data_IF_228114202487
#
_entry.id   IF_228114202487
#
_cell.length_a   1.000
_cell.length_b   1.000
_cell.length_c   1.000
_cell.angle_alpha   90.00
_cell.angle_beta   90.00
_cell.angle_gamma   90.00
#
_symmetry.space_group_name_H-M   'P 1'
#
loop_
_entity.id
_entity.type
_entity.pdbx_description
1 polymer ?
#
# COMPACT_ATOMS: atom_id res chain seq x y z
N UNK A 1 -55.42 9.00 12.87
CA UNK A 1 -55.06 8.38 13.63
C UNK A 1 -55.33 6.63 14.15
N UNK A 2 -56.55 6.75 14.52
CA UNK A 2 -56.92 5.27 15.30
C UNK A 2 -57.09 4.34 14.08
N UNK A 3 -57.30 4.61 12.63
CA UNK A 3 -57.48 3.75 11.34
C UNK A 3 -55.70 3.17 10.81
N UNK A 4 -54.94 4.17 10.89
CA UNK A 4 -53.53 3.86 10.80
C UNK A 4 -53.18 3.18 11.85
N UNK A 5 -53.36 2.90 13.34
CA UNK A 5 -53.08 2.17 14.48
C UNK A 5 -53.54 0.59 13.98
N UNK A 6 -54.92 0.92 13.54
CA UNK A 6 -55.90 -0.52 13.07
C UNK A 6 -55.05 -1.45 12.11
N UNK A 7 -54.49 -0.79 11.13
CA UNK A 7 -53.69 -1.37 10.37
C UNK A 7 -52.23 -1.66 10.39
N UNK A 8 -51.75 -1.05 11.22
CA UNK A 8 -50.30 -1.56 11.69
C UNK A 8 -50.30 -2.50 12.61
N UNK A 9 -51.51 -3.03 13.51
CA UNK A 9 -51.53 -4.01 13.81
C UNK A 9 -51.87 -5.45 13.22
N UNK A 10 -52.68 -4.90 12.30
CA UNK A 10 -52.94 -5.87 11.53
C UNK A 10 -52.18 -6.51 10.63
N UNK A 11 -51.19 -5.38 10.21
CA UNK A 11 -49.81 -5.76 9.45
C UNK A 11 -48.87 -6.45 10.55
N UNK A 12 -48.32 -6.23 11.72
CA UNK A 12 -47.83 -6.65 13.06
C UNK A 12 -48.92 -8.14 13.16
N UNK A 13 -49.52 -8.28 12.87
CA UNK A 13 -49.95 -9.88 13.11
C UNK A 13 -49.81 -11.01 11.79
N UNK A 14 -50.05 -10.04 10.87
CA UNK A 14 -49.63 -11.08 9.87
C UNK A 14 -48.32 -10.94 9.28
N UNK A 15 -47.45 -10.39 10.06
CA UNK A 15 -45.88 -10.60 9.70
C UNK A 15 -45.88 -11.70 10.83
N UNK A 16 -45.95 -11.83 11.84
CA UNK A 16 -46.30 -13.08 12.98
C UNK A 16 -46.56 -14.65 12.33
N UNK A 17 -47.66 -14.21 11.50
CA UNK A 17 -48.17 -15.20 10.88
C UNK A 17 -47.86 -16.20 9.69
N UNK A 18 -46.94 -15.01 9.16
CA UNK A 18 -45.71 -15.28 8.15
C UNK A 18 -45.22 -15.96 8.33
N UNK A 19 -44.60 -15.41 9.44
CA UNK A 19 -43.16 -16.43 9.99
C UNK A 19 -43.38 -17.57 10.40
N UNK A 20 -44.74 -17.68 11.09
CA UNK A 20 -44.97 -18.98 11.76
C UNK A 20 -45.24 -20.24 10.53
N UNK A 21 -45.33 -19.62 9.30
CA UNK A 21 -45.59 -20.27 8.31
C UNK A 21 -44.46 -20.72 7.79
N UNK A 22 -43.37 -20.01 7.28
CA UNK A 22 -42.02 -19.61 6.86
C UNK A 22 -41.14 -20.85 7.53
N UNK A 23 -41.79 -21.04 8.87
CA UNK A 23 -40.58 -22.10 10.01
C UNK A 23 -41.57 -23.32 10.00
N UNK A 24 -42.58 -23.03 9.10
CA UNK A 24 -43.85 -24.95 8.83
C UNK A 24 -42.25 -26.13 8.60
N UNK A 25 -42.33 -27.36 8.84
CA UNK A 25 -41.86 -28.22 8.43
C UNK A 25 -42.14 -28.42 7.21
N UNK A 26 -43.09 -28.10 6.14
CA UNK A 26 -43.36 -27.91 5.10
C UNK A 26 -42.89 -26.92 3.87
N UNK A 27 -42.90 -26.13 4.58
CA UNK A 27 -42.40 -25.15 4.05
C UNK A 27 -41.11 -25.37 3.41
N UNK A 28 -40.30 -25.94 4.62
CA UNK A 28 -38.55 -25.96 4.95
C UNK A 28 -38.25 -27.27 3.94
N UNK A 29 -39.72 -27.94 3.75
CA UNK A 29 -38.96 -28.78 2.42
C UNK A 29 -39.32 -28.14 0.88
N UNK A 30 -39.66 -27.54 0.61
CA UNK A 30 -39.85 -26.71 -0.53
C UNK A 30 -38.28 -27.05 -1.44
N UNK A 31 -38.07 -27.03 -2.46
CA UNK A 31 -36.73 -26.92 -3.30
C UNK A 31 -36.47 -25.12 -3.65
N UNK A 32 -35.81 -24.69 -2.48
CA UNK A 32 -35.19 -22.89 -2.87
C UNK A 32 -34.41 -22.74 -4.14
N UNK A 33 -34.52 -23.55 -5.10
CA UNK A 33 -33.86 -23.57 -6.77
C UNK A 33 -35.08 -23.38 -7.52
N UNK A 34 -36.35 -24.09 -7.39
CA UNK A 34 -37.46 -24.33 -8.15
C UNK A 34 -38.15 -23.01 -8.58
N UNK A 35 -38.08 -22.84 -10.18
CA UNK A 35 -38.47 -21.88 -11.21
C UNK A 35 -40.13 -22.15 -10.76
N UNK A 36 -41.16 -21.19 -10.32
CA UNK A 36 -41.91 -21.55 -9.96
C UNK A 36 -42.91 -20.30 -11.29
N UNK A 37 -43.65 -20.88 -12.08
CA UNK A 37 -44.11 -20.23 -13.57
C UNK A 37 -45.03 -18.62 -12.85
N UNK A 38 -44.82 -17.74 -13.39
CA UNK A 38 -45.75 -16.24 -12.74
C UNK A 38 -47.13 -16.63 -12.68
N UNK A 39 -47.65 -17.25 -13.84
CA UNK A 39 -48.93 -17.04 -14.08
C UNK A 39 -49.22 -18.79 -13.58
N UNK A 40 -50.64 -18.70 -12.85
CA UNK A 40 -51.40 -19.85 -12.42
C UNK A 40 -51.85 -20.32 -13.38
N UNK A 41 -51.99 -21.70 -13.81
CA UNK A 41 -52.90 -22.56 -14.49
C UNK A 41 -54.06 -22.81 -14.22
N UNK A 42 -55.85 -22.43 -14.43
CA UNK A 42 -56.46 -22.85 -13.65
C UNK A 42 -57.14 -24.04 -13.81
N UNK A 43 -56.08 -24.92 -12.74
CA UNK A 43 -57.00 -26.55 -12.67
C UNK A 43 -58.02 -26.98 -11.71
N UNK A 44 -58.56 -27.71 -12.26
CA UNK A 44 -60.14 -28.25 -11.16
C UNK A 44 -59.89 -27.97 -9.84
N UNK A 45 -58.69 -28.41 -8.87
CA UNK A 45 -58.51 -28.17 -7.82
C UNK A 45 -58.76 -26.51 -7.33
N UNK A 46 -57.98 -25.32 -8.08
CA UNK A 46 -57.69 -24.44 -7.80
C UNK A 46 -59.15 -23.63 -8.13
N UNK A 47 -60.42 -24.03 -9.12
CA UNK A 47 -61.83 -23.49 -9.14
C UNK A 47 -62.70 -24.34 -8.46
N UNK A 48 -62.30 -25.77 -7.70
CA UNK A 48 -63.56 -26.23 -7.15
C UNK A 48 -63.38 -26.27 -5.82
N UNK A 49 -62.07 -26.39 -5.28
CA UNK A 49 -61.79 -26.47 -3.52
C UNK A 49 -62.07 -24.88 -3.02
N UNK A 50 -62.64 -24.65 -2.13
CA UNK A 50 -62.83 -23.74 -0.94
C UNK A 50 -61.51 -22.86 -0.42
N UNK A 51 -60.52 -24.01 -0.01
CA UNK A 51 -59.47 -23.77 0.51
C UNK A 51 -58.34 -23.58 -0.54
N UNK A 52 -58.25 -23.86 -2.16
CA UNK A 52 -57.11 -23.36 -3.26
C UNK A 52 -57.47 -22.64 -3.78
N UNK A 53 -59.28 -22.37 -4.02
CA UNK A 53 -59.49 -20.96 -4.14
C UNK A 53 -59.11 -19.35 -3.76
N UNK A 54 -58.68 -19.59 -2.51
CA UNK A 54 -58.32 -18.68 -1.72
C UNK A 54 -57.13 -18.48 -1.88
N UNK A 55 -56.15 -19.08 -2.32
CA UNK A 55 -54.73 -19.40 -2.70
C UNK A 55 -54.17 -18.91 -4.38
N UNK A 56 -55.21 -19.33 -5.15
CA UNK A 56 -55.69 -18.69 -6.37
C UNK A 56 -56.18 -17.31 -6.55
N UNK A 57 -56.65 -16.81 -5.69
CA UNK A 57 -56.95 -15.50 -5.59
C UNK A 57 -55.47 -14.50 -5.20
N UNK A 58 -55.30 -15.17 -4.02
CA UNK A 58 -54.01 -14.63 -3.30
C UNK A 58 -52.69 -14.33 -4.55
N UNK A 59 -52.56 -15.77 -5.38
CA UNK A 59 -51.15 -15.69 -6.37
C UNK A 59 -51.56 -14.59 -7.31
N UNK A 60 -52.93 -14.57 -7.86
CA UNK A 60 -53.52 -13.51 -8.81
C UNK A 60 -53.25 -12.21 -8.23
N UNK A 61 -53.53 -11.77 -7.21
CA UNK A 61 -53.31 -10.86 -6.60
C UNK A 61 -51.41 -10.50 -6.77
N UNK A 62 -51.01 -11.13 -6.08
CA UNK A 62 -49.38 -11.14 -5.63
C UNK A 62 -48.71 -10.93 -7.53
N UNK A 63 -49.09 -12.01 -9.02
CA UNK A 63 -49.23 -11.53 -9.81
C UNK A 63 -49.58 -10.15 -10.46
N UNK A 64 -50.47 -9.66 -9.89
CA UNK A 64 -50.88 -8.55 -10.47
C UNK A 64 -50.56 -6.95 -10.01
N UNK A 65 -50.01 -7.57 -8.48
CA UNK A 65 -49.00 -5.81 -7.65
C UNK A 65 -47.71 -6.58 -7.41
N UNK A 66 -47.22 -7.52 -7.63
CA UNK A 66 -46.05 -7.96 -6.90
C UNK A 66 -45.12 -8.70 -7.74
N UNK A 67 -45.63 -9.21 -8.67
CA UNK A 67 -44.48 -9.62 -9.74
C UNK A 67 -43.52 -8.45 -10.62
N UNK A 68 -42.71 -8.38 -9.78
CA UNK A 68 -41.25 -8.07 -10.48
C UNK A 68 -41.11 -9.53 -11.54
N UNK A 69 -40.96 -8.99 -12.68
CA UNK A 69 -40.15 -10.34 -13.39
C UNK A 69 -39.04 -11.17 -12.70
N UNK A 70 -38.61 -11.99 -12.28
CA UNK A 70 -37.79 -12.79 -11.76
C UNK A 70 -36.67 -12.17 -12.74
N UNK A 71 -35.67 -12.03 -12.53
CA UNK A 71 -34.17 -11.22 -13.37
C UNK A 71 -34.23 -12.40 -13.73
N UNK A 72 -33.62 -12.23 -15.26
CA UNK A 72 -32.95 -13.27 -16.14
C UNK A 72 -31.87 -13.23 -16.16
N UNK A 73 -31.22 -14.77 -16.27
CA UNK A 73 -29.31 -14.70 -15.95
C UNK A 73 -28.74 -13.65 -16.44
N UNK A 74 -29.09 -13.24 -17.86
CA UNK A 74 -28.51 -12.01 -18.15
C UNK A 74 -28.82 -10.90 -17.92
N UNK A 75 -29.58 -10.61 -17.23
CA UNK A 75 -29.67 -9.27 -16.05
C UNK A 75 -28.95 -8.98 -15.08
N UNK A 76 -29.11 -10.53 -14.26
CA UNK A 76 -28.63 -11.01 -12.79
C UNK A 76 -26.99 -10.75 -13.58
N UNK A 77 -26.45 -11.40 -14.32
CA UNK A 77 -25.33 -11.10 -14.79
C UNK A 77 -24.88 -9.76 -15.15
N UNK A 78 -25.70 -8.59 -15.51
CA UNK A 78 -25.49 -7.25 -16.18
C UNK A 78 -25.43 -6.88 -14.77
N UNK A 79 -26.09 -7.01 -13.94
CA UNK A 79 -26.02 -6.21 -12.68
C UNK A 79 -25.28 -6.72 -11.37
N UNK A 80 -24.56 -7.98 -11.81
CA UNK A 80 -22.95 -8.38 -10.79
C UNK A 80 -22.16 -7.39 -11.70
N UNK A 81 -21.64 -7.64 -13.24
CA UNK A 81 -20.65 -6.68 -13.83
C UNK A 81 -20.81 -5.29 -13.45
N UNK A 82 -22.36 -4.54 -13.52
CA UNK A 82 -22.25 -3.45 -13.04
C UNK A 82 -21.74 -2.74 -11.73
N UNK A 83 -21.77 -3.53 -10.94
CA UNK A 83 -21.65 -3.69 -9.51
C UNK A 83 -20.14 -3.97 -9.16
N UNK A 84 -19.31 -5.26 -9.80
CA UNK A 84 -18.47 -4.80 -9.93
C UNK A 84 -17.51 -3.89 -10.70
N UNK A 85 -17.82 -3.01 -11.63
CA UNK A 85 -17.54 -1.78 -11.94
C UNK A 85 -17.48 -0.61 -11.52
N UNK A 86 -18.93 -0.74 -11.16
CA UNK A 86 -19.04 0.31 -9.83
C UNK A 86 -17.80 0.59 -8.70
N UNK A 87 -17.74 -1.11 -8.08
CA UNK A 87 -16.81 -1.13 -6.96
C UNK A 87 -15.43 -0.97 -7.77
N UNK A 88 -14.83 -1.11 -8.99
CA UNK A 88 -13.71 -0.28 -9.36
C UNK A 88 -13.72 1.23 -9.29
N UNK A 89 -14.78 1.55 -9.67
CA UNK A 89 -14.56 3.05 -9.94
C UNK A 89 -14.57 3.51 -8.49
N UNK A 90 -15.16 3.03 -7.90
CA UNK A 90 -14.57 3.28 -6.04
C UNK A 90 -13.13 2.97 -5.72
N UNK A 91 -12.74 1.99 -6.15
CA UNK A 91 -11.32 1.47 -5.45
C UNK A 91 -10.64 2.39 -6.12
N UNK A 92 -10.72 3.06 -7.26
CA UNK A 92 -9.60 4.09 -7.94
C UNK A 92 -9.65 5.07 -7.66
N UNK A 93 -11.18 5.78 -7.24
CA UNK A 93 -11.38 6.81 -6.14
C UNK A 93 -10.01 7.09 -5.44
N UNK A 94 -10.13 5.91 -4.06
CA UNK A 94 -9.79 5.57 -2.75
C UNK A 94 -8.14 5.80 -3.27
N UNK A 95 -7.76 4.83 -4.00
CA UNK A 95 -5.74 4.92 -4.34
C UNK A 95 -5.18 6.57 -5.06
N UNK A 96 -6.23 6.91 -5.97
CA UNK A 96 -6.08 8.45 -6.46
C UNK A 96 -5.99 9.57 -4.87
N UNK A 97 -6.90 9.24 -4.47
CA UNK A 97 -7.17 10.21 -3.44
C UNK A 97 -6.59 9.72 -2.48
N UNK A 98 -5.61 8.64 -2.04
CA UNK A 98 -4.77 8.12 -1.28
C UNK A 98 -3.37 8.96 -1.79
N UNK A 99 -3.16 8.55 -2.81
CA UNK A 99 -1.79 9.17 -3.52
C UNK A 99 -1.84 10.66 -3.72
N UNK A 100 -3.22 11.63 -3.79
CA UNK A 100 -3.04 12.96 -3.88
C UNK A 100 -2.90 13.13 -2.47
N UNK A 101 -3.02 13.14 -1.32
CA UNK A 101 -2.85 12.86 0.34
C UNK A 101 -1.29 12.86 0.57
N UNK A 102 -0.59 12.18 -0.24
CA UNK A 102 0.95 12.17 -0.26
C UNK A 102 1.75 13.21 -1.20
N UNK A 103 1.06 14.47 -1.57
CA UNK A 103 1.44 15.20 -2.41
C UNK A 103 1.80 14.99 -3.99
N UNK A 104 1.25 13.67 -4.55
CA UNK A 104 1.04 13.13 -5.77
C UNK A 104 0.00 14.43 -6.56
N UNK A 105 0.52 14.79 -7.56
CA UNK A 105 -0.31 15.97 -8.55
C UNK A 105 0.13 14.95 -9.42
N UNK A 106 -1.37 15.02 -10.39
CA UNK A 106 -1.34 14.86 -11.85
C UNK A 106 -1.05 16.03 -12.56
N UNK A 107 -1.19 16.20 -13.71
CA UNK A 107 -1.01 17.43 -14.41
C UNK A 107 -2.23 17.79 -14.42
N UNK A 108 -2.58 19.34 -14.32
CA UNK A 108 -3.76 19.78 -14.70
C UNK A 108 -4.97 19.13 -15.88
N UNK A 109 -5.81 19.31 -15.39
CA UNK A 109 -6.65 18.72 -16.84
C UNK A 109 -6.85 17.30 -16.79
N UNK A 110 -5.93 16.58 -15.66
CA UNK A 110 -5.97 14.82 -15.98
C UNK A 110 -7.37 14.29 -15.97
N UNK A 111 -8.18 13.50 -16.76
CA UNK A 111 -9.35 12.81 -16.63
C UNK A 111 -8.91 11.20 -16.72
N UNK A 112 -9.48 10.71 -15.50
CA UNK A 112 -9.21 9.09 -15.31
C UNK A 112 -10.12 8.43 -16.06
N UNK A 113 -9.65 7.71 -17.36
CA UNK A 113 -10.34 7.04 -18.29
C UNK A 113 -10.13 5.01 -17.84
N UNK A 114 -10.76 4.60 -18.19
CA UNK A 114 -10.60 3.36 -18.15
C UNK A 114 -9.08 2.55 -18.69
N UNK A 115 -9.06 3.24 -19.62
CA UNK A 115 -7.34 3.25 -20.43
C UNK A 115 -6.11 3.88 -20.29
N UNK A 116 -6.61 4.99 -19.18
CA UNK A 116 -5.73 5.95 -19.18
C UNK A 116 -4.29 5.53 -18.26
N UNK A 117 -3.00 6.16 -18.68
CA UNK A 117 -1.92 6.21 -18.05
C UNK A 117 -1.85 7.95 -17.11
N UNK A 118 -1.52 7.78 -16.25
CA UNK A 118 -1.62 9.15 -15.98
C UNK A 118 0.07 9.36 -14.83
N UNK A 119 0.90 10.41 -15.40
CA UNK A 119 2.13 10.55 -14.95
C UNK A 119 1.81 11.34 -13.82
N UNK A 120 2.57 10.90 -12.64
CA UNK A 120 2.03 11.68 -11.55
C UNK A 120 3.47 12.18 -10.63
N UNK A 121 3.21 13.32 -10.46
CA UNK A 121 4.38 14.08 -9.64
C UNK A 121 4.67 14.57 -8.24
N UNK A 122 5.48 14.20 -7.45
CA UNK A 122 5.55 14.59 -5.74
C UNK A 122 6.97 15.39 -5.79
N UNK A 123 7.50 15.70 -5.34
CA UNK A 123 8.34 15.78 -4.30
C UNK A 123 9.27 15.01 -3.89
N UNK A 124 9.17 14.06 -3.89
CA UNK A 124 9.48 12.63 -3.55
C UNK A 124 9.84 12.00 -4.24
N UNK A 125 9.80 12.23 -5.99
CA UNK A 125 10.00 11.75 -7.46
C UNK A 125 8.40 11.15 -8.19
N UNK A 126 8.22 10.90 -9.21
CA UNK A 126 7.33 10.63 -10.22
C UNK A 126 6.87 9.17 -10.01
N UNK A 127 5.97 8.73 -10.32
CA UNK A 127 5.39 7.77 -10.73
C UNK A 127 4.35 7.69 -11.47
N UNK A 128 3.69 6.31 -12.40
CA UNK A 128 3.12 6.49 -13.28
C UNK A 128 1.78 5.26 -12.52
N UNK A 129 0.70 5.97 -12.53
CA UNK A 129 -0.67 4.72 -12.39
C UNK A 129 -1.50 4.43 -13.81
N UNK A 130 -1.48 3.34 -14.01
CA UNK A 130 -2.11 2.88 -15.24
C UNK A 130 -3.25 2.36 -14.35
N UNK A 131 -4.53 2.97 -15.10
CA UNK A 131 -5.59 2.59 -14.67
C UNK A 131 -6.20 1.59 -16.16
N UNK A 132 -6.72 0.24 -15.82
CA UNK A 132 -7.37 -1.03 -16.82
C UNK A 132 -8.71 -1.42 -15.91
N UNK A 133 -9.50 -2.30 -16.94
CA UNK A 133 -10.43 -2.63 -16.89
C UNK A 133 -10.40 -3.88 -15.98
N UNK A 134 -10.48 -3.22 -14.38
CA UNK A 134 -10.83 -4.56 -13.17
C UNK A 134 -9.33 -4.79 -12.50
N UNK A 135 -8.24 -3.51 -13.00
CA UNK A 135 -7.18 -3.21 -12.10
C UNK A 135 -6.37 -2.48 -12.13
N UNK A 136 -5.77 -1.39 -10.87
CA UNK A 136 -4.61 -0.89 -11.78
C UNK A 136 -3.29 -1.25 -11.33
N UNK A 137 -2.54 -0.41 -11.71
CA UNK A 137 -0.82 -0.58 -11.90
C UNK A 137 -0.14 0.51 -11.10
N UNK A 138 0.86 0.76 -10.13
CA UNK A 138 1.41 1.61 -9.74
C UNK A 138 2.56 1.34 -9.68
N UNK A 139 3.53 2.23 -11.30
CA UNK A 139 4.73 2.23 -11.29
C UNK A 139 5.79 2.72 -10.57
N UNK A 140 7.11 2.95 -9.82
CA UNK A 140 8.07 3.22 -9.35
C UNK A 140 9.28 2.32 -9.57
N UNK A 141 10.10 3.22 -10.35
CA UNK A 141 11.32 3.12 -10.57
C UNK A 141 11.34 1.39 -11.82
N UNK A 142 11.94 0.26 -11.07
CA UNK A 142 11.73 -0.56 -11.48
C UNK A 142 10.57 -1.62 -10.91
N UNK A 143 9.92 -1.03 -10.02
CA UNK A 143 9.17 -1.75 -9.24
C UNK A 143 7.50 -1.79 -9.27
N UNK A 144 6.78 -2.59 -9.58
CA UNK A 144 5.58 -2.04 -10.05
C UNK A 144 4.27 -3.01 -8.81
N UNK A 145 3.38 -2.07 -8.59
CA UNK A 145 2.45 -2.62 -7.44
C UNK A 145 0.82 -2.82 -8.34
N UNK A 146 0.49 -4.07 -8.04
CA UNK A 146 -1.04 -4.26 -9.10
C UNK A 146 -2.38 -4.40 -7.87
N UNK A 147 -3.11 -2.74 -8.19
CA UNK A 147 -4.39 -2.84 -6.99
C UNK A 147 -4.89 -3.68 -7.66
N UNK A 148 -5.79 -4.58 -7.31
CA UNK A 148 -7.34 -5.79 -7.78
C UNK A 148 -8.07 -5.40 -6.94
N UNK A 149 -9.24 -4.34 -7.15
CA UNK A 149 -10.28 -4.21 -6.93
C UNK A 149 -11.25 -5.83 -6.51
N UNK A 150 -11.87 -6.59 -5.14
CA UNK A 150 -12.65 -7.76 -5.32
C UNK A 150 -14.01 -7.02 -4.39
N UNK A 151 -14.72 -7.12 -5.18
CA UNK A 151 -16.07 -7.41 -4.59
C UNK A 151 -16.68 -8.78 -4.52
N UNK A 152 -16.04 -8.69 -3.22
CA UNK A 152 -16.74 -9.94 -2.66
C UNK A 152 -16.91 -9.99 -0.84
N UNK A 153 -17.85 -10.26 -0.16
CA UNK A 153 -18.04 -10.26 0.94
C UNK A 153 -17.06 -11.02 1.98
N UNK A 154 -16.37 -10.06 2.84
CA UNK A 154 -15.04 -10.72 3.80
C UNK A 154 -15.70 -11.16 5.18
N UNK A 155 -15.52 -12.37 5.07
CA UNK A 155 -15.51 -13.31 6.32
C UNK A 155 -14.48 -13.36 6.82
N UNK A 156 -14.31 -13.78 8.46
CA UNK A 156 -13.06 -14.83 8.44
C UNK A 156 -12.54 -15.82 7.80
N UNK A 157 -13.56 -17.00 7.44
CA UNK A 157 -13.04 -18.16 6.76
C UNK A 157 -12.74 -17.54 5.35
N UNK A 158 -13.23 -16.67 4.66
CA UNK A 158 -13.55 -16.06 3.19
C UNK A 158 -11.86 -15.23 2.94
N UNK A 159 -11.53 -14.69 4.15
CA UNK A 159 -10.26 -13.93 4.20
C UNK A 159 -9.63 -15.07 4.29
N UNK A 160 -9.46 -15.81 5.09
CA UNK A 160 -8.31 -17.23 5.25
C UNK A 160 -8.02 -17.54 3.76
N UNK A 161 -9.55 -17.82 2.98
CA UNK A 161 -9.21 -18.57 1.61
C UNK A 161 -8.83 -17.71 0.86
N UNK A 162 -8.95 -16.51 0.60
CA UNK A 162 -8.33 -15.50 -0.06
C UNK A 162 -6.89 -15.16 -0.47
N UNK A 163 -6.39 -15.40 1.31
CA UNK A 163 -4.80 -15.32 1.59
C UNK A 163 -4.05 -16.28 1.22
N UNK A 164 -4.89 -17.29 1.13
CA UNK A 164 -4.25 -18.82 0.99
C UNK A 164 -3.69 -18.95 -0.60
N UNK A 165 -5.18 -18.22 -0.89
CA UNK A 165 -5.08 -18.18 -2.73
C UNK A 165 -4.16 -17.25 -3.30
N UNK A 166 -3.78 -16.03 -2.69
CA UNK A 166 -2.65 -14.73 -3.10
C UNK A 166 -1.69 -15.48 -2.93
N UNK A 167 -1.30 -16.44 -1.84
CA UNK A 167 -0.05 -16.96 -1.03
C UNK A 167 0.26 -18.06 -2.47
N UNK A 168 -0.47 -18.81 -2.96
CA UNK A 168 -0.33 -19.30 -4.28
C UNK A 168 0.01 -18.96 -5.41
N UNK A 169 -0.21 -17.73 -5.48
CA UNK A 169 -0.77 -16.66 -6.63
C UNK A 169 0.82 -15.80 -6.93
N UNK A 170 1.50 -15.43 -5.54
CA UNK A 170 2.76 -14.71 -5.09
C UNK A 170 4.06 -14.52 -5.90
N UNK A 171 4.12 -16.02 -6.14
CA UNK A 171 5.74 -16.31 -6.49
C UNK A 171 5.45 -15.97 -8.09
N UNK A 172 4.59 -14.90 -8.90
CA UNK A 172 4.71 -14.69 -10.44
C UNK A 172 5.48 -13.31 -10.61
N UNK A 173 6.41 -12.73 -9.69
CA UNK A 173 7.10 -11.37 -9.34
C UNK A 173 6.34 -9.95 -9.24
N UNK A 174 5.02 -10.42 -9.59
CA UNK A 174 4.62 -8.68 -9.42
C UNK A 174 3.99 -8.22 -7.67
N UNK A 175 3.99 -7.36 -7.23
CA UNK A 175 3.72 -6.85 -5.42
C UNK A 175 2.23 -6.78 -5.96
N UNK A 176 1.45 -7.56 -5.69
CA UNK A 176 -0.48 -7.25 -5.76
C UNK A 176 -1.11 -7.55 -4.23
N UNK A 177 -2.06 -6.42 -4.63
CA UNK A 177 -2.96 -5.80 -3.42
C UNK A 177 -4.03 -5.72 -3.99
N UNK A 178 -5.15 -6.87 -3.01
CA UNK A 178 -6.24 -7.07 -3.04
C UNK A 178 -6.85 -5.87 -2.05
N UNK A 179 -7.43 -4.72 -3.18
CA UNK A 179 -8.48 -3.96 -2.53
C UNK A 179 -10.08 -5.08 -2.40
N UNK A 180 -10.60 -5.11 -0.87
CA UNK A 180 -11.65 -5.88 -0.86
C UNK A 180 -12.71 -5.75 -0.03
N UNK A 181 -14.11 -5.43 -0.61
CA UNK A 181 -14.93 -5.06 0.03
C UNK A 181 -15.20 -5.39 1.41
N UNK A 182 -14.87 -4.88 2.49
CA UNK A 182 -15.43 -4.52 4.12
C UNK A 182 -14.70 -3.94 4.74
N UNK A 183 -14.60 -4.04 5.75
CA UNK A 183 -14.42 -3.61 7.25
C UNK A 183 -13.18 -4.40 8.16
N UNK A 184 -12.22 -3.54 8.42
CA UNK A 184 -11.33 -4.16 9.29
C UNK A 184 -12.20 -5.29 10.97
N UNK A 185 -13.02 -4.68 10.85
CA UNK A 185 -14.45 -5.81 12.39
C UNK A 185 -14.51 -6.64 11.78
N UNK A 186 -14.69 -6.97 10.17
CA UNK A 186 -15.14 -7.72 9.75
C UNK A 186 -14.04 -8.95 9.82
N UNK A 187 -12.91 -8.48 9.90
CA UNK A 187 -11.70 -10.17 10.06
C UNK A 187 -11.63 -10.28 11.92
N UNK A 188 -12.76 -9.63 12.40
CA UNK A 188 -12.31 -10.21 13.89
C UNK A 188 -12.17 -11.84 13.75
N UNK A 189 -11.04 -12.33 14.42
CA UNK A 189 -11.29 -13.96 14.85
C UNK A 189 -10.46 -14.88 13.59
N UNK A 190 -9.88 -13.94 12.77
CA UNK A 190 -8.85 -14.30 11.77
C UNK A 190 -7.69 -14.64 12.60
N UNK A 191 -6.66 -15.11 12.43
CA UNK A 191 -5.27 -15.64 12.52
C UNK A 191 -4.33 -14.14 12.17
N UNK A 192 -3.43 -14.13 13.37
CA UNK A 192 -2.52 -12.94 13.17
C UNK A 192 -2.02 -12.88 12.10
N UNK A 193 -1.35 -14.03 10.82
CA UNK A 193 -0.81 -13.56 9.76
C UNK A 193 -1.61 -13.33 8.73
N UNK A 194 -2.87 -13.54 8.48
CA UNK A 194 -4.07 -13.30 8.22
C UNK A 194 -4.48 -11.78 8.15
N UNK A 195 -4.35 -11.41 9.18
CA UNK A 195 -4.73 -10.26 10.06
C UNK A 195 -3.70 -8.80 9.72
N UNK A 196 -2.64 -9.40 9.98
CA UNK A 196 -1.52 -8.77 9.48
C UNK A 196 -1.18 -8.44 7.58
N UNK A 197 -1.83 -9.60 7.06
CA UNK A 197 -1.57 -9.49 5.46
C UNK A 197 -2.72 -8.43 4.99
N UNK A 198 -3.88 -8.15 5.91
CA UNK A 198 -5.47 -7.53 5.58
C UNK A 198 -5.02 -6.18 5.78
N UNK A 199 -4.38 -6.49 7.11
CA UNK A 199 -3.91 -4.62 8.13
C UNK A 199 -2.40 -4.19 6.81
N UNK A 200 -2.38 -4.47 5.56
CA UNK A 200 -1.79 -4.44 4.64
C UNK A 200 0.24 -4.20 5.15
N UNK A 201 0.11 -5.20 5.99
CA UNK A 201 1.65 -5.57 6.48
C UNK A 201 2.62 -6.51 5.59
N UNK A 202 1.98 -7.62 5.92
CA UNK A 202 2.67 -8.99 4.87
C UNK A 202 2.08 -9.14 3.79
N UNK A 203 2.72 -9.44 2.91
CA UNK A 203 3.08 -10.21 1.52
C UNK A 203 2.54 -11.38 1.37
N UNK A 204 1.54 -11.80 0.26
CA UNK A 204 0.53 -11.39 -0.52
C UNK A 204 -0.38 -10.09 0.72
N UNK A 205 -0.57 -9.09 0.04
CA UNK A 205 -1.56 -7.98 0.65
C UNK A 205 -2.85 -8.01 0.28
N UNK A 206 -3.89 -7.83 1.40
CA UNK A 206 -4.81 -7.26 1.27
C UNK A 206 -5.46 -5.96 2.10
N UNK A 207 -6.37 -5.51 1.02
CA UNK A 207 -6.94 -3.86 2.20
C UNK A 207 -8.09 -3.80 2.29
N UNK A 208 -9.46 -4.36 3.37
CA UNK A 208 -10.61 -3.82 3.34
C UNK A 208 -10.69 -1.92 3.24
N UNK A 209 -11.82 -2.29 2.33
CA UNK A 209 -12.17 -1.00 1.76
C UNK A 209 -13.80 -0.93 1.34
N UNK A 210 -14.31 -0.18 2.38
CA UNK A 210 -16.02 0.31 2.16
C UNK A 210 -15.96 1.57 1.80
N UNK A 211 -17.25 1.51 1.00
CA UNK A 211 -17.63 3.03 0.82
C UNK A 211 -18.38 3.84 1.98
N UNK A 212 -18.61 3.01 2.73
CA UNK A 212 -19.25 3.73 4.08
C UNK A 212 -18.06 4.20 5.50
N UNK A 213 -16.65 3.63 4.81
CA UNK A 213 -15.58 3.57 5.99
C UNK A 213 -14.90 5.10 5.81
N UNK A 214 -14.68 6.13 6.76
CA UNK A 214 -14.15 7.31 6.34
C UNK A 214 -12.59 6.65 6.26
N UNK A 215 -11.83 6.03 6.90
CA UNK A 215 -10.61 5.54 7.09
C UNK A 215 -10.25 4.67 5.65
N UNK A 216 -10.82 4.08 4.61
CA UNK A 216 -10.20 3.25 3.55
C UNK A 216 -9.33 4.36 2.93
N UNK A 217 -9.00 5.37 2.74
CA UNK A 217 -7.97 6.22 1.92
C UNK A 217 -7.16 6.42 2.88
N UNK A 218 -6.97 6.16 4.46
CA UNK A 218 -6.00 6.12 5.04
C UNK A 218 -4.98 4.88 5.15
N UNK A 219 -5.66 3.95 5.06
CA UNK A 219 -5.03 2.59 5.35
C UNK A 219 -4.66 2.36 3.82
N UNK A 220 -5.17 2.54 2.65
CA UNK A 220 -4.72 2.33 1.37
C UNK A 220 -3.61 3.33 1.08
N UNK A 221 -3.97 4.93 1.52
CA UNK A 221 -2.29 5.89 1.65
C UNK A 221 -1.29 4.80 2.66
N UNK A 222 -1.29 4.34 3.87
CA UNK A 222 -0.69 3.52 4.81
C UNK A 222 0.15 2.74 3.93
N UNK A 223 -0.97 1.68 3.43
CA UNK A 223 -0.62 0.52 2.51
C UNK A 223 0.86 1.01 1.27
N UNK A 224 0.58 2.19 0.38
CA UNK A 224 1.04 1.97 -0.92
C UNK A 224 2.22 3.13 0.07
N UNK A 225 2.22 3.84 0.92
CA UNK A 225 3.66 4.32 1.77
C UNK A 225 4.73 3.10 2.09
N UNK A 226 3.92 2.07 2.58
CA UNK A 226 4.72 1.20 3.10
C UNK A 226 5.82 0.25 2.16
N UNK A 227 4.52 0.35 0.55
CA UNK A 227 4.83 -0.09 -0.35
C UNK A 227 6.56 0.84 -0.93
N UNK A 228 6.01 1.60 -1.45
CA UNK A 228 6.70 2.58 -1.98
C UNK A 228 8.08 3.41 -1.19
N UNK A 229 7.95 3.52 0.08
CA UNK A 229 9.17 3.46 0.67
C UNK A 229 10.20 2.49 0.92
N UNK A 230 10.57 1.26 0.72
CA UNK A 230 11.80 0.54 0.59
C UNK A 230 12.13 0.74 -0.84
N UNK A 231 11.40 1.21 -2.26
CA UNK A 231 12.26 1.10 -3.28
C UNK A 231 12.16 2.46 -3.56
N UNK A 232 11.70 3.35 -2.59
CA UNK A 232 12.54 5.27 -2.74
C UNK A 232 13.83 4.97 -2.06
N UNK A 233 14.54 4.55 -1.07
CA UNK A 233 15.54 4.05 -0.60
C UNK A 233 16.19 2.97 -0.81
N UNK A 234 15.87 1.90 -1.55
CA UNK A 234 17.02 1.18 -1.93
C UNK A 234 18.31 1.49 -2.41
N UNK A 235 19.19 0.75 -2.44
CA UNK A 235 20.46 0.97 -2.78
C UNK A 235 21.54 2.55 -2.22
N UNK A 236 20.78 3.13 -0.55
CA UNK A 236 21.58 3.72 -0.03
C UNK A 236 22.85 2.67 0.79
N UNK A 237 23.87 3.16 0.64
CA UNK A 237 23.99 4.89 0.16
C UNK A 237 24.53 4.41 -1.46
N UNK A 238 24.35 5.18 -2.36
CA UNK A 238 24.85 5.43 -3.65
C UNK A 238 26.29 4.80 -3.66
N UNK A 239 26.76 4.04 -4.46
CA UNK A 239 28.37 3.45 -4.27
C UNK A 239 28.79 3.44 -5.94
N UNK A 240 30.29 4.00 -6.08
CA UNK A 240 30.79 3.55 -7.40
C UNK A 240 32.25 3.00 -6.72
N UNK A 241 32.82 2.00 -7.58
CA UNK A 241 34.29 1.55 -7.60
C UNK A 241 34.94 2.96 -8.42
N UNK A 242 35.75 3.75 -7.85
CA UNK A 242 36.68 4.98 -7.96
C UNK A 242 38.40 4.15 -7.99
N UNK A 243 38.89 3.73 -9.05
CA UNK A 243 40.43 3.50 -8.90
C UNK A 243 40.81 3.70 -11.06
N UNK A 244 41.80 4.27 -10.71
CA UNK A 244 42.73 4.50 -9.17
C UNK A 244 42.36 5.71 -9.14
N UNK A 245 42.82 6.69 -7.67
CA UNK A 245 42.57 7.51 -7.13
C UNK A 245 42.58 8.99 -8.43
N UNK A 246 41.60 9.68 -9.01
CA UNK A 246 41.66 10.77 -9.68
C UNK A 246 42.21 11.99 -9.09
N UNK A 247 42.19 11.93 -7.79
CA UNK A 247 43.19 13.30 -7.31
C UNK A 247 42.07 14.05 -6.72
N UNK A 248 40.83 13.98 -6.50
CA UNK A 248 40.19 15.44 -5.87
C UNK A 248 39.71 15.09 -4.45
N UNK A 249 39.68 16.26 -3.94
CA UNK A 249 39.40 16.44 -2.19
C UNK A 249 37.48 15.78 -2.35
N UNK A 250 37.25 15.15 -1.53
CA UNK A 250 36.32 15.00 -1.81
C UNK A 250 35.37 15.41 -0.46
N UNK A 251 34.28 16.43 -0.74
CA UNK A 251 33.03 16.98 0.38
C UNK A 251 32.51 15.74 1.49
N UNK A 252 32.32 16.50 2.46
CA UNK A 252 31.85 15.43 4.11
C UNK A 252 30.71 15.01 3.40
N UNK A 253 29.67 14.80 2.42
CA UNK A 253 28.93 14.29 2.18
C UNK A 253 29.16 12.67 1.27
N UNK A 254 30.02 12.78 1.01
CA UNK A 254 31.13 11.48 0.22
C UNK A 254 31.78 10.82 1.46
N UNK A 255 31.93 9.51 1.01
CA UNK A 255 33.51 8.72 2.10
C UNK A 255 33.82 8.17 1.11
N UNK A 256 35.11 7.95 1.52
CA UNK A 256 35.83 6.62 0.49
C UNK A 256 36.08 5.82 1.28
N UNK A 257 36.18 4.00 0.88
CA UNK A 257 36.09 3.16 1.61
C UNK A 257 37.45 2.38 0.43
N UNK A 258 38.80 1.94 0.51
CA UNK A 258 39.66 1.83 -0.36
C UNK A 258 39.12 2.48 -2.12
N UNK A 259 38.80 1.44 -2.55
CA UNK A 259 38.62 1.78 -3.85
C UNK A 259 37.20 2.12 -3.81
N UNK A 260 36.28 2.34 -3.03
CA UNK A 260 34.85 2.43 -3.49
C UNK A 260 34.60 3.50 -2.96
N UNK A 261 33.53 4.74 -3.10
CA UNK A 261 33.37 5.68 -2.83
C UNK A 261 31.54 5.99 -2.35
N UNK A 262 31.31 6.19 -1.45
CA UNK A 262 29.85 6.85 -1.37
C UNK A 262 29.24 7.79 -0.95
N UNK A 263 28.00 8.41 -1.53
CA UNK A 263 27.40 9.42 -1.31
C UNK A 263 26.25 8.87 0.31
N UNK A 264 27.10 9.51 1.19
CA UNK A 264 26.70 9.24 2.63
C UNK A 264 25.63 10.00 3.01
N UNK A 265 25.00 11.42 2.24
CA UNK A 265 24.38 12.16 2.67
C UNK A 265 24.10 12.69 1.64
N UNK A 266 22.67 13.42 1.85
CA UNK A 266 22.11 14.62 1.02
C UNK A 266 23.15 15.61 0.93
N UNK A 267 22.84 16.56 -0.03
CA UNK A 267 23.74 17.78 -0.91
C UNK A 267 22.74 18.50 -1.26
N UNK A 268 23.17 20.62 -1.42
CA UNK A 268 22.43 20.71 -2.10
C UNK A 268 22.86 21.15 -3.69
N UNK A 269 22.03 21.76 -4.31
CA UNK A 269 22.55 21.87 -5.87
C UNK A 269 23.96 22.68 -5.63
N UNK A 270 24.22 23.83 -5.48
CA UNK A 270 25.34 24.69 -4.97
C UNK A 270 26.46 24.02 -4.59
N UNK A 271 26.19 23.05 -3.72
CA UNK A 271 27.91 22.08 -3.12
C UNK A 271 28.03 21.00 -4.34
N UNK A 272 26.48 20.48 -5.15
CA UNK A 272 26.94 19.23 -6.17
C UNK A 272 27.85 20.41 -7.14
N UNK A 273 27.49 21.54 -7.46
CA UNK A 273 27.72 22.03 -8.68
C UNK A 273 29.20 22.66 -8.75
N UNK A 274 29.67 23.12 -7.43
CA UNK A 274 30.95 23.10 -6.37
C UNK A 274 32.26 22.07 -7.10
N UNK A 275 31.74 21.03 -6.36
CA UNK A 275 32.92 19.51 -7.10
C UNK A 275 32.61 19.07 -8.02
N UNK A 276 31.23 19.46 -8.83
CA UNK A 276 30.86 18.75 -10.46
C UNK A 276 32.54 19.89 -11.18
N UNK A 277 32.39 21.58 -10.78
CA UNK A 277 33.16 22.00 -11.45
C UNK A 277 34.75 21.61 -10.88
N UNK A 278 34.81 20.93 -9.74
CA UNK A 278 36.74 20.42 -9.62
C UNK A 278 36.80 19.05 -10.27
N UNK A 279 35.84 18.24 -10.60
CA UNK A 279 35.93 17.43 -11.11
C UNK A 279 36.50 17.83 -12.27
N UNK A 280 35.44 18.61 -13.48
CA UNK A 280 36.15 19.09 -14.54
C UNK A 280 37.35 19.94 -14.91
N UNK A 281 37.48 20.68 -13.47
CA UNK A 281 39.03 21.04 -13.81
C UNK A 281 39.76 19.98 -13.52
N UNK A 282 39.58 18.78 -12.94
CA UNK A 282 40.53 17.72 -12.73
C UNK A 282 40.87 17.29 -14.13
N UNK A 283 39.65 16.78 -14.60
CA UNK A 283 39.71 16.17 -15.61
C UNK A 283 40.46 16.94 -16.97
N UNK A 284 40.52 18.21 -16.97
CA UNK A 284 41.03 18.84 -18.05
C UNK A 284 42.67 18.89 -17.77
N UNK A 285 43.12 18.97 -16.26
CA UNK A 285 44.50 18.74 -15.86
C UNK A 285 44.93 17.16 -16.48
N UNK A 286 44.23 16.34 -16.41
CA UNK A 286 44.26 15.04 -16.74
C UNK A 286 44.86 14.74 -18.79
N UNK A 287 43.74 15.15 -19.20
CA UNK A 287 43.70 15.69 -20.38
C UNK A 287 44.84 16.67 -21.02
N UNK A 288 45.90 17.14 -20.17
CA UNK A 288 46.89 17.54 -20.56
C UNK A 288 47.87 17.04 -20.28
N UNK A 289 48.01 16.20 -19.24
CA UNK A 289 49.38 15.36 -18.39
C UNK A 289 49.06 14.39 -19.88
N UNK A 290 47.94 13.37 -20.16
CA UNK A 290 47.74 12.46 -21.44
C UNK A 290 48.49 13.36 -22.63
N UNK A 291 48.19 14.30 -23.20
CA UNK A 291 48.70 14.81 -23.89
C UNK A 291 50.29 15.11 -24.26
N UNK A 292 50.84 15.49 -22.86
CA UNK A 292 52.23 16.14 -22.46
C UNK A 292 52.92 14.48 -22.67
N UNK A 293 52.52 13.60 -21.91
CA UNK A 293 52.86 11.92 -21.96
C UNK A 293 52.52 11.33 -23.36
N UNK A 294 51.53 11.50 -24.32
CA UNK A 294 51.98 11.35 -25.43
C UNK A 294 52.90 11.97 -26.21
N UNK A 295 52.83 13.55 -26.47
CA UNK A 295 54.46 14.12 -27.22
C UNK A 295 55.84 13.30 -26.19
N UNK A 296 55.71 13.08 -25.41
CA UNK A 296 56.88 12.43 -24.03
C UNK A 296 57.28 11.33 -24.20
N UNK A 297 56.15 10.25 -25.10
CA UNK A 297 56.28 8.43 -25.08
C UNK A 297 56.63 8.06 -23.85
N UNK A 298 55.62 8.87 -23.05
CA UNK A 298 55.80 8.27 -21.36
C UNK A 298 54.37 7.44 -21.23
N UNK A 299 54.26 6.61 -20.35
CA UNK A 299 52.99 5.88 -20.06
C UNK A 299 51.99 6.96 -19.06
N UNK A 300 50.98 6.73 -19.97
CA UNK A 300 49.81 7.95 -18.96
C UNK A 300 48.57 6.56 -18.16
N UNK A 301 48.34 6.19 -17.24
CA UNK A 301 46.84 5.46 -16.83
C UNK A 301 45.57 6.06 -17.53
N UNK A 302 45.32 5.41 -18.58
CA UNK A 302 43.80 6.16 -18.52
C UNK A 302 43.03 6.17 -17.50
N UNK A 303 42.90 4.76 -16.56
CA UNK A 303 42.15 4.61 -15.47
C UNK A 303 41.58 5.94 -14.77
N UNK A 304 42.23 7.09 -14.74
CA UNK A 304 42.48 8.19 -13.84
C UNK A 304 41.25 8.78 -14.51
N UNK A 305 41.27 8.62 -16.14
CA UNK A 305 39.73 9.77 -16.51
C UNK A 305 38.89 8.99 -16.61
N UNK A 306 38.90 7.56 -16.61
CA UNK A 306 37.76 6.52 -16.41
C UNK A 306 37.41 6.74 -14.45
N UNK A 307 38.03 7.13 -14.10
CA UNK A 307 37.65 7.16 -12.33
C UNK A 307 36.72 8.75 -12.67
N UNK A 308 36.97 9.23 -13.33
CA UNK A 308 36.44 10.58 -13.26
C UNK A 308 34.66 10.56 -13.68
N UNK A 309 34.89 9.27 -14.99
CA UNK A 309 33.46 9.24 -15.15
C UNK A 309 32.66 8.64 -14.47
N UNK A 310 33.13 7.67 -13.54
CA UNK A 310 32.21 6.92 -12.62
C UNK A 310 32.30 8.21 -11.43
N UNK A 311 32.55 8.75 -10.75
CA UNK A 311 32.76 9.92 -10.31
C UNK A 311 31.41 10.59 -10.45
N UNK A 312 30.76 11.18 -11.56
CA UNK A 312 30.25 12.26 -12.16
C UNK A 312 28.77 11.23 -12.41
N UNK A 313 29.19 9.84 -12.54
CA UNK A 313 27.84 8.95 -12.51
C UNK A 313 27.42 8.40 -11.46
N UNK A 314 28.21 8.56 -10.25
CA UNK A 314 27.77 9.27 -8.74
C UNK A 314 27.25 9.60 -8.46
N UNK A 315 27.93 10.68 -8.98
CA UNK A 315 27.18 12.48 -8.64
C UNK A 315 25.96 12.64 -9.16
N UNK A 316 25.50 11.92 -10.41
CA UNK A 316 23.80 11.81 -10.43
C UNK A 316 23.27 11.52 -10.10
N UNK A 317 23.49 10.52 -9.05
CA UNK A 317 22.76 9.63 -7.90
C UNK A 317 22.65 10.76 -6.81
N UNK A 318 23.40 11.60 -6.14
CA UNK A 318 23.11 12.40 -5.52
C UNK A 318 21.99 12.93 -5.43
N UNK A 319 21.58 13.58 -6.76
CA UNK A 319 20.08 14.39 -7.01
C UNK A 319 19.51 13.61 -5.79
N UNK A 320 18.85 12.23 -5.57
CA UNK A 320 17.97 11.43 -5.73
C UNK A 320 17.92 11.41 -4.11
N UNK A 321 19.00 11.71 -3.91
CA UNK A 321 19.02 11.92 -1.97
C UNK A 321 18.27 13.14 -1.00
N UNK A 322 18.18 14.30 -2.11
CA UNK A 322 17.84 15.52 -1.48
C UNK A 322 16.02 15.70 -1.13
N UNK A 323 15.31 14.69 -2.12
CA UNK A 323 14.17 14.58 -0.94
C UNK A 323 13.82 14.42 0.02
N UNK A 324 14.95 13.14 0.17
CA UNK A 324 14.75 12.80 1.80
C UNK A 324 14.43 13.16 2.87
N UNK A 325 15.48 14.81 2.67
CA UNK A 325 15.39 16.00 3.94
C UNK A 325 14.03 16.04 4.37
N UNK A 326 13.15 16.18 2.62
CA UNK A 326 11.54 16.50 3.58
C UNK A 326 11.07 15.85 3.94
N UNK A 327 9.89 16.23 5.35
CA UNK A 327 9.40 15.60 6.34
C UNK A 327 8.16 15.21 5.61
N UNK A 328 7.69 13.91 6.15
CA UNK A 328 7.16 12.46 4.71
C UNK A 328 5.65 13.44 5.94
N UNK A 329 5.78 14.03 6.74
CA UNK A 329 4.56 13.97 7.42
C UNK A 329 3.64 15.50 7.18
N UNK A 330 4.58 16.26 7.37
CA UNK A 330 3.71 18.03 7.75
C UNK A 330 4.34 18.69 5.87
N UNK A 331 5.56 18.06 5.40
CA UNK A 331 5.60 18.27 3.83
C UNK A 331 6.33 19.77 3.81
N UNK A 332 6.25 20.62 4.88
CA UNK A 332 6.72 21.57 4.75
C UNK A 332 8.41 21.58 5.64
N UNK A 333 8.36 20.91 6.34
CA UNK A 333 9.14 20.67 7.21
C UNK A 333 10.90 20.05 6.56
N UNK A 334 12.30 20.42 6.86
CA UNK A 334 13.09 19.78 6.65
C UNK A 334 13.77 18.99 7.77
N UNK A 335 14.09 17.89 7.49
CA UNK A 335 15.00 17.21 8.57
C UNK A 335 16.68 17.19 8.95
N UNK A 336 17.28 17.58 9.72
CA UNK A 336 18.60 17.11 9.92
C UNK A 336 18.71 15.01 9.81
N UNK A 337 19.58 15.58 8.35
CA UNK A 337 19.71 14.26 8.10
C UNK A 337 20.89 13.87 8.69
N UNK A 338 21.40 12.44 9.05
CA UNK A 338 22.40 11.57 9.88
C UNK A 338 22.28 10.74 9.73
N UNK A 339 23.70 10.12 8.64
CA UNK A 339 24.19 8.59 7.65
C UNK A 339 24.36 8.11 9.53
N UNK A 340 24.09 6.68 9.42
CA UNK A 340 25.11 5.81 10.50
C UNK A 340 25.28 4.46 9.79
N UNK A 341 26.92 4.87 9.65
CA UNK A 341 27.16 3.23 9.43
C UNK A 341 26.75 2.01 10.41
N UNK A 342 26.52 0.27 9.69
CA UNK A 342 26.07 -0.35 10.96
C UNK A 342 27.40 -0.68 12.04
N UNK A 343 28.68 -0.55 11.75
CA UNK A 343 29.84 -0.24 12.27
C UNK A 343 31.19 0.54 12.13
N UNK A 344 32.12 1.03 12.45
CA UNK A 344 32.98 1.25 12.16
C UNK A 344 34.18 0.29 11.22
N UNK A 345 33.57 -1.09 11.29
CA UNK A 345 34.34 -1.68 10.25
C UNK A 345 33.50 -2.38 9.39
N UNK A 346 32.42 -2.10 9.58
CA UNK A 346 31.09 -2.48 8.17
C UNK A 346 30.95 -1.41 7.77
N UNK A 347 31.52 -1.60 6.43
CA UNK A 347 31.20 -0.27 5.55
C UNK A 347 30.03 -0.82 4.32
N UNK A 348 29.58 -2.02 4.51
CA UNK A 348 29.05 -2.53 3.26
C UNK A 348 27.33 -2.48 3.85
N UNK A 349 26.56 -2.35 5.41
CA UNK A 349 25.85 -1.61 5.57
C UNK A 349 25.72 -0.46 6.39
N UNK A 350 24.38 0.46 5.32
CA UNK A 350 24.67 1.63 6.43
C UNK A 350 22.84 1.83 6.28
N UNK A 351 22.69 2.85 7.41
CA UNK A 351 21.06 3.31 8.17
C UNK A 351 21.48 5.22 7.58
N UNK A 352 20.23 5.23 7.92
CA UNK A 352 20.32 7.07 7.89
C UNK A 352 19.15 7.56 8.71
N UNK A 353 19.24 8.26 8.89
CA UNK A 353 18.08 9.44 9.95
C UNK A 353 17.80 10.38 9.73
N UNK A 354 16.71 10.89 9.97
CA UNK A 354 15.95 12.24 9.76
C UNK A 354 15.27 12.66 11.03
N UNK A 355 14.80 13.66 11.32
CA UNK A 355 14.45 14.42 12.62
C UNK A 355 13.67 15.74 12.09
N UNK A 356 12.80 15.74 11.91
CA UNK A 356 11.89 16.99 11.36
C UNK A 356 12.11 17.77 12.32
N UNK A 357 12.51 19.71 11.63
CA UNK A 357 12.52 20.57 12.72
C UNK A 357 11.57 20.98 12.99
N UNK A 358 10.33 21.36 12.38
CA UNK A 358 8.64 21.51 12.16
C UNK A 358 7.90 20.49 13.41
N UNK A 359 7.73 19.72 13.02
CA UNK A 359 6.77 18.26 13.78
C UNK A 359 7.47 17.57 14.30
N UNK A 360 8.96 17.61 14.36
CA UNK A 360 9.87 16.72 15.12
C UNK A 360 9.56 14.98 14.83
N UNK A 361 8.68 14.98 13.75
CA UNK A 361 8.79 13.49 13.40
C UNK A 361 10.01 12.84 12.88
N UNK A 362 10.24 11.27 12.71
CA UNK A 362 11.28 11.27 12.60
C UNK A 362 11.40 9.80 11.30
N UNK A 363 12.55 9.64 10.14
CA UNK A 363 12.03 8.45 9.05
C UNK A 363 13.25 8.32 8.82
N UNK A 364 13.50 7.63 8.41
CA UNK A 364 15.45 6.67 8.26
C UNK A 364 15.10 5.11 7.27
N UNK A 365 16.35 4.83 7.01
CA UNK A 365 16.23 3.22 7.46
C UNK A 365 16.87 2.91 8.61
N UNK A 366 16.40 2.16 8.56
CA UNK A 366 17.26 0.68 9.82
C UNK A 366 17.41 -0.67 9.45
N UNK A 367 18.32 -1.50 10.21
CA UNK A 367 19.04 -2.96 9.71
C UNK A 367 18.09 -3.82 9.86
N UNK A 368 18.06 -4.90 10.10
CA UNK A 368 16.98 -5.90 10.56
C UNK A 368 18.27 -6.41 11.50
N UNK A 369 17.86 -7.20 12.73
CA UNK A 369 18.93 -7.42 13.53
C UNK A 369 18.82 -9.16 13.44
N UNK A 370 18.18 -9.38 13.07
CA UNK A 370 17.90 -11.29 12.97
C UNK A 370 19.24 -11.44 12.11
N UNK A 371 19.99 -12.57 12.30
CA UNK A 371 21.24 -12.87 11.83
C UNK A 371 20.40 -13.68 9.98
N UNK A 372 19.46 -13.81 9.94
CA UNK A 372 18.97 -14.46 8.34
C UNK A 372 18.80 -13.08 7.90
N UNK A 373 18.10 -11.87 8.40
CA UNK A 373 17.79 -11.13 7.18
C UNK A 373 18.90 -10.00 6.82
N UNK A 374 19.21 -9.22 8.26
CA UNK A 374 20.31 -8.45 7.96
C UNK A 374 19.83 -6.91 6.81
N UNK A 375 18.54 -6.65 6.30
CA UNK A 375 18.42 -5.91 5.13
C UNK A 375 18.50 -4.84 5.93
N UNK A 376 18.15 -3.48 5.24
CA UNK A 376 18.53 -2.22 5.73
C UNK A 376 16.24 -2.02 5.30
N UNK A 377 15.65 -1.73 5.78
CA UNK A 377 13.96 -1.34 5.95
C UNK A 377 13.35 0.35 6.49
N UNK A 378 13.07 0.87 5.63
CA UNK A 378 12.44 1.77 6.18
C UNK A 378 11.48 2.40 7.42
N UNK A 379 11.71 3.09 8.02
CA UNK A 379 10.57 3.63 9.09
C UNK A 379 10.58 4.99 8.81
N UNK A 380 9.13 5.23 9.59
CA UNK A 380 8.76 6.94 9.73
C UNK A 380 8.02 6.72 11.37
N UNK A 381 8.40 7.56 11.87
CA UNK A 381 7.81 7.67 13.19
C UNK A 381 7.06 9.16 13.35
N UNK A 382 5.54 9.09 13.19
CA UNK A 382 5.29 10.55 13.87
C UNK A 382 5.68 10.95 14.89
N UNK A 383 5.85 12.22 15.14
CA UNK A 383 5.88 13.04 16.45
C UNK A 383 4.32 12.76 18.04
N UNK A 384 4.31 12.76 18.40
CA UNK A 384 3.41 12.79 19.62
C UNK A 384 2.36 11.32 19.58
N UNK A 385 2.88 10.52 18.75
CA UNK A 385 1.81 9.52 18.41
C UNK A 385 2.70 8.22 19.68
N UNK A 386 2.19 7.92 20.54
CA UNK A 386 2.13 6.87 21.96
C UNK A 386 1.68 5.91 21.56
N UNK A 387 2.07 5.01 21.99
CA UNK A 387 1.31 3.36 21.81
C UNK A 387 0.37 3.22 23.13
N UNK A 388 -0.73 2.92 22.86
CA UNK A 388 -1.65 2.24 24.24
C UNK A 388 -0.80 1.82 25.14
N UNK A 389 -0.76 2.34 26.71
CA UNK A 389 0.08 1.84 27.68
C UNK A 389 -0.50 0.30 27.85
N UNK A 390 -1.53 0.15 27.30
CA UNK A 390 -2.00 -1.49 28.26
C UNK A 390 -1.37 -2.91 27.36
N UNK A 391 0.05 -3.02 27.98
CA UNK A 391 0.53 -4.27 28.16
C UNK A 391 -0.23 -5.68 27.94
N UNK A 392 -0.83 -5.47 28.81
CA UNK A 392 -1.47 -7.13 28.72
C UNK A 392 -2.15 -7.55 27.95
N UNK A 393 -3.04 -7.13 26.97
CA UNK A 393 -3.72 -7.24 25.82
C UNK A 393 -3.22 -7.67 24.77
N UNK A 394 -3.50 -8.42 23.50
CA UNK A 394 -3.09 -8.10 22.15
C UNK A 394 -3.79 -6.61 21.66
N UNK A 395 -3.32 -5.73 20.49
CA UNK A 395 -3.55 -4.42 20.20
C UNK A 395 -4.88 -5.13 19.59
N UNK A 396 -6.21 -3.99 19.62
CA UNK A 396 -7.36 -4.33 19.20
C UNK A 396 -6.74 -3.99 17.00
N UNK A 397 -7.44 -4.90 16.82
CA UNK A 397 -7.81 -4.65 15.76
C UNK A 397 -8.16 -3.29 14.86
N UNK A 398 -7.16 -2.88 13.84
CA UNK A 398 -6.91 -1.48 13.64
C UNK A 398 -6.52 -0.33 14.47
N UNK A 399 -5.99 -0.88 15.29
CA UNK A 399 -4.91 0.50 16.62
C UNK A 399 -3.96 0.93 15.85
N UNK A 400 -3.51 0.84 14.61
CA UNK A 400 -2.59 1.37 13.88
C UNK A 400 -2.74 2.07 13.19
N UNK A 401 -3.94 2.31 12.93
CA UNK A 401 -5.05 3.30 12.12
C UNK A 401 -5.94 4.00 12.75
N UNK A 402 -6.12 4.07 13.97
CA UNK A 402 -6.54 4.86 14.74
C UNK A 402 -5.26 5.39 15.75
N UNK A 403 -4.01 5.37 15.48
CA UNK A 403 -3.50 5.86 16.27
C UNK A 403 -2.70 6.99 15.74
N UNK A 404 -1.60 6.40 14.67
CA UNK A 404 -1.27 6.46 13.23
C UNK A 404 -1.34 7.26 11.66
N UNK A 405 -2.96 6.31 11.79
CA UNK A 405 -3.13 6.54 10.66
C UNK A 405 -2.79 6.48 9.32
N UNK A 406 -2.15 7.38 8.50
CA UNK A 406 -1.71 7.48 7.21
C UNK A 406 -0.03 7.25 7.41
N UNK A 407 0.37 7.73 8.48
CA UNK A 407 2.05 8.28 8.72
C UNK A 407 2.71 7.36 9.31
N UNK A 408 2.72 6.06 8.80
CA UNK A 408 3.62 4.96 8.79
C UNK A 408 4.23 4.49 7.43
N UNK A 409 5.50 3.61 7.71
CA UNK A 409 6.32 3.00 6.53
C UNK A 409 6.48 1.52 7.10
N UNK A 410 6.65 1.30 8.13
CA UNK A 410 6.71 -0.08 8.98
C UNK A 410 5.87 -0.39 9.90
N UNK A 411 5.46 -1.67 10.12
CA UNK A 411 4.95 -2.14 11.58
C UNK A 411 5.51 -1.56 12.88
N UNK A 412 4.98 -0.78 13.77
CA UNK A 412 5.12 -1.47 14.81
C UNK A 412 4.93 -2.32 15.52
N UNK A 413 6.21 -3.10 16.48
CA UNK A 413 6.74 -4.31 17.08
C UNK A 413 5.66 -3.87 18.37
N UNK A 414 4.39 -5.16 18.43
CA UNK A 414 4.21 -5.16 20.04
C UNK A 414 4.47 -5.68 21.03
N UNK A 415 5.44 -6.25 20.56
CA UNK A 415 5.79 -7.19 21.80
C UNK A 415 7.74 -6.64 22.02
N UNK A 416 7.72 -5.32 22.10
CA UNK A 416 8.91 -4.38 22.39
C UNK A 416 8.26 -3.91 23.27
N UNK A 417 9.00 -3.40 24.47
CA UNK A 417 8.82 -2.36 25.57
C UNK A 417 8.84 -0.79 25.05
N UNK A 418 9.80 -0.67 24.23
CA UNK A 418 10.21 0.34 23.31
C UNK A 418 9.17 0.76 22.70
N UNK A 419 8.13 2.37 22.26
CA UNK A 419 7.85 2.44 21.55
C UNK A 419 8.27 2.91 19.96
N UNK A 420 9.73 2.75 20.41
CA UNK A 420 9.88 3.07 18.77
C UNK A 420 10.64 2.02 18.18
N UNK A 421 10.18 0.40 17.86
CA UNK A 421 10.47 -0.60 17.49
C UNK A 421 9.32 -1.11 16.53
N UNK A 422 10.08 -1.32 15.53
CA UNK A 422 8.97 -1.95 14.07
C UNK A 422 9.61 -3.17 13.34
N UNK A 423 8.80 -3.75 12.64
CA UNK A 423 8.94 -5.23 12.43
C UNK A 423 9.61 -4.96 11.05
N UNK A 424 10.51 -5.33 10.98
CA UNK A 424 11.35 -5.54 9.21
C UNK A 424 10.50 -5.82 8.17
N UNK A 425 9.74 -4.75 7.46
CA UNK A 425 9.11 -4.95 6.41
C UNK A 425 9.67 -6.27 5.11
N UNK A 426 10.74 -6.97 5.36
CA UNK A 426 11.28 -7.70 4.70
C UNK A 426 10.99 -8.88 5.32
N UNK A 427 11.25 -9.16 6.39
CA UNK A 427 11.04 -10.79 7.42
C UNK A 427 10.22 -10.72 8.14
N UNK A 428 8.81 -9.93 8.37
CA UNK A 428 8.32 -9.91 9.23
C UNK A 428 8.28 -9.36 10.95
N UNK A 429 9.54 -10.20 11.28
CA UNK A 429 10.28 -10.44 12.70
C UNK A 429 10.41 -9.13 13.37
N UNK A 430 9.81 -8.55 14.87
CA UNK A 430 10.64 -7.49 15.48
C UNK A 430 11.96 -7.66 15.72
N UNK A 431 12.17 -6.92 16.04
CA UNK A 431 14.45 -7.05 16.32
C UNK A 431 14.24 -7.53 17.69
N UNK A 432 14.98 -8.86 17.50
CA UNK A 432 14.77 -9.61 19.19
C UNK A 432 15.65 -8.72 20.26
N UNK A 433 16.68 -7.74 20.05
CA UNK A 433 17.26 -7.25 21.32
C UNK A 433 16.82 -5.45 21.54
N UNK A 434 15.53 -4.87 20.94
CA UNK A 434 15.07 -4.09 20.49
C UNK A 434 15.99 -3.68 19.23
N UNK A 435 16.36 -2.60 18.66
CA UNK A 435 16.92 -1.76 18.08
C UNK A 435 18.47 -1.62 18.62
N UNK A 436 19.32 -2.30 19.03
CA UNK A 436 20.78 -2.23 19.50
C UNK A 436 21.29 -0.37 18.85
N UNK A 437 20.04 0.67 18.76
CA UNK A 437 20.77 1.93 18.21
C UNK A 437 19.70 2.47 17.91
N UNK A 438 18.42 2.24 18.60
CA UNK A 438 16.90 3.09 18.71
C UNK A 438 17.58 3.77 20.19
N UNK A 439 17.96 3.63 20.86
CA UNK A 439 18.97 4.35 22.16
C UNK A 439 20.02 4.78 21.57
N UNK A 440 19.58 5.95 21.11
CA UNK A 440 20.63 7.13 20.78
C UNK A 440 20.37 8.63 21.37
#
# INVERSE_FOLDING_TARGET
>A
MRELERTLRLVERLERDLQALLDSPLYQRIPRNQSVPGALRPTNILVSDPHYRKVAALWRAWGQYGSEPHPTREEIRRRIQAACHHFGTFAQLVVVRALHEFGYRAPPDTVLTRSTVVELSSPWGDTRLRCSEGAMSLELRNATLRLVPLLAPLTPDGARALWSQLREQAGNGADTVVLALGRPQDLDGVDEQTARAFAGWDWPRAQPISPWSLDAVERVARMLRGWMAPHRHTGYPPRAVVRPDPGVTYPKWMQRHGETLAIIAPTDAAERQRFSKECARRREELEREKQQANKARRAFDPGRLRALDELEALLRQAERLEPWTRCPVCETGRGIFEPRPASSESWDQWSWWCRCTQCSSEWGLRVCGSSACRLAYPVLEPAGCRRPANEDAPPPTGWVDRHYGRDLWAEPCWSSDSPHVFRCSQCGRCPENGCSRCHG
#
